data_IF_760192186629
#
_entry.id   IF_760192186629
#
_cell.length_a   1.000
_cell.length_b   1.000
_cell.length_c   1.000
_cell.angle_alpha   90.00
_cell.angle_beta   90.00
_cell.angle_gamma   90.00
#
_symmetry.space_group_name_H-M   'P 1'
#
loop_
_entity.id
_entity.type
_entity.pdbx_description
1 polymer ?
#
# COMPACT_ATOMS: atom_id res chain seq x y z
N UNK A 1 -6.44 -2.20 -14.82
CA UNK A 1 -6.28 -2.28 -13.69
C UNK A 1 -5.56 -2.95 -12.46
N UNK A 2 -4.81 -2.16 -12.43
CA UNK A 2 -3.01 -2.26 -11.38
C UNK A 2 -2.97 -2.95 -10.07
N UNK A 3 -2.44 -3.60 -9.65
CA UNK A 3 -2.53 -4.94 -8.68
C UNK A 3 -1.51 -4.68 -8.36
N UNK A 4 -1.11 -4.08 -6.51
CA UNK A 4 0.20 -4.26 -6.29
C UNK A 4 0.17 -4.98 -5.02
N UNK A 5 1.13 -6.06 -4.62
CA UNK A 5 1.28 -6.70 -3.72
C UNK A 5 2.16 -5.76 -2.69
N UNK A 6 1.55 -5.86 -1.59
CA UNK A 6 2.56 -4.98 -0.18
C UNK A 6 2.58 -6.29 0.98
N UNK A 7 3.91 -6.32 1.55
CA UNK A 7 4.19 -7.16 2.39
C UNK A 7 4.08 -6.66 3.65
N UNK A 8 3.81 -6.63 4.07
CA UNK A 8 2.97 -6.10 5.66
C UNK A 8 3.39 -7.29 7.05
N UNK A 9 4.44 -6.49 7.82
CA UNK A 9 4.21 -6.82 9.43
C UNK A 9 3.25 -5.77 10.19
N UNK A 10 3.11 -6.54 11.30
CA UNK A 10 2.73 -5.68 12.67
C UNK A 10 3.31 -5.89 13.66
N UNK A 11 4.15 -4.59 14.18
CA UNK A 11 4.75 -4.77 15.80
C UNK A 11 4.47 -3.69 16.28
N UNK A 12 4.72 -3.86 17.93
CA UNK A 12 3.93 -2.44 18.64
C UNK A 12 2.96 -1.56 18.98
N UNK A 13 1.94 -2.52 17.50
CA UNK A 13 0.56 -1.63 17.60
C UNK A 13 0.81 -0.85 16.19
N UNK A 14 1.35 -0.82 15.76
CA UNK A 14 2.04 -0.61 13.97
C UNK A 14 1.81 -1.14 13.28
N UNK A 15 0.79 -1.35 12.12
CA UNK A 15 0.89 -1.92 10.58
C UNK A 15 2.21 -0.89 9.93
N UNK A 16 3.04 -1.95 9.48
CA UNK A 16 4.24 -1.71 8.20
C UNK A 16 3.59 -1.95 6.85
N UNK A 17 3.58 -1.57 5.72
CA UNK A 17 3.30 -2.15 4.35
C UNK A 17 4.54 -1.49 3.37
N UNK A 18 5.04 -2.75 3.01
CA UNK A 18 5.79 -2.33 1.79
C UNK A 18 5.94 -2.71 0.83
N UNK A 19 5.60 -1.94 -0.34
CA UNK A 19 5.50 -2.24 -2.20
C UNK A 19 6.95 -2.16 -2.66
N UNK A 20 7.40 -3.25 -3.34
CA UNK A 20 8.42 -3.34 -4.19
C UNK A 20 8.58 -2.19 -5.02
N UNK A 21 7.64 -2.36 -6.13
CA UNK A 21 7.94 -1.56 -7.55
C UNK A 21 6.26 -1.26 -7.12
N UNK A 22 6.00 0.21 -7.47
CA UNK A 22 7.11 1.19 -6.86
C UNK A 22 7.31 1.19 -5.29
N UNK A 23 9.13 0.81 -5.19
CA UNK A 23 9.39 1.36 -3.69
C UNK A 23 8.88 2.19 -3.02
N UNK A 24 8.11 1.64 -2.14
CA UNK A 24 6.65 2.40 -1.26
C UNK A 24 7.00 1.90 0.46
N UNK A 25 7.04 2.38 1.36
CA UNK A 25 7.26 1.78 2.81
C UNK A 25 6.32 2.77 3.47
N UNK A 26 5.08 2.28 4.08
CA UNK A 26 4.41 3.21 4.90
C UNK A 26 3.56 2.45 5.98
N UNK A 27 3.38 3.20 7.23
CA UNK A 27 3.06 2.90 8.29
C UNK A 27 1.59 3.28 9.30
N UNK A 28 0.78 2.63 9.53
CA UNK A 28 -0.31 3.33 9.94
C UNK A 28 -1.02 2.54 11.10
N UNK A 29 -2.05 2.67 11.47
CA UNK A 29 -2.78 2.76 12.75
C UNK A 29 -3.40 0.81 12.60
N UNK A 30 -3.91 0.71 11.02
CA UNK A 30 -4.70 0.14 10.99
C UNK A 30 -4.44 -0.60 9.43
N UNK A 31 -4.95 -1.70 9.00
CA UNK A 31 -4.71 -2.77 7.74
C UNK A 31 -5.34 -2.17 6.81
N UNK A 32 -6.58 -0.87 6.93
CA UNK A 32 -7.52 -0.24 6.19
C UNK A 32 -6.69 1.33 5.75
N UNK A 33 -6.28 2.01 6.72
CA UNK A 33 -5.51 3.05 6.58
C UNK A 33 -4.26 2.75 5.76
N UNK A 34 -3.57 1.83 6.19
CA UNK A 34 -2.08 1.26 5.22
C UNK A 34 -2.59 0.85 3.93
N UNK A 35 -3.51 0.39 3.50
CA UNK A 35 -3.87 -0.32 2.50
C UNK A 35 -4.47 1.30 1.66
N UNK A 36 -4.89 2.13 2.13
CA UNK A 36 -5.70 3.43 1.23
C UNK A 36 -4.37 4.34 1.08
N UNK A 37 -3.82 4.19 2.23
CA UNK A 37 -2.32 5.62 1.97
C UNK A 37 -1.27 4.80 1.39
N UNK A 38 -1.20 3.13 1.04
CA UNK A 38 -0.58 2.78 0.07
C UNK A 38 -0.94 3.24 -1.06
N UNK A 39 -2.58 3.18 -1.47
CA UNK A 39 -3.13 2.79 -2.82
C UNK A 39 -2.47 4.41 -3.21
N UNK A 40 -2.97 5.40 -2.32
CA UNK A 40 -2.49 6.72 -2.67
C UNK A 40 -1.42 7.20 -2.94
N UNK A 41 -0.31 6.56 -2.52
CA UNK A 41 1.07 6.63 -2.65
C UNK A 41 1.35 5.92 -3.87
N UNK A 42 0.90 4.83 -4.37
CA UNK A 42 1.09 4.38 -5.49
C UNK A 42 0.70 4.78 -6.60
N UNK A 43 -0.14 5.83 -6.48
CA UNK A 43 -1.31 6.35 -7.47
C UNK A 43 -0.34 7.34 -8.13
N UNK A 44 0.34 8.31 -6.84
CA UNK A 44 1.15 9.68 -7.16
C UNK A 44 2.37 9.05 -8.37
N UNK A 45 3.07 8.16 -7.25
CA UNK A 45 4.11 7.62 -7.92
C UNK A 45 4.12 7.22 -9.57
N UNK A 46 3.14 6.19 -9.73
CA UNK A 46 3.14 6.00 -11.28
C UNK A 46 2.22 6.53 -11.95
N UNK A 47 2.06 8.05 -11.74
CA UNK A 47 0.99 9.13 -12.14
C UNK A 47 -0.14 8.19 -12.81
N UNK A 48 -1.13 7.76 -11.85
CA UNK A 48 -1.91 6.78 -12.48
C UNK A 48 -3.55 7.71 -12.05
N UNK A 49 -4.29 7.79 -13.27
CA UNK A 49 -5.66 8.43 -13.32
C UNK A 49 -6.36 7.88 -12.86
N UNK A 50 -7.13 9.02 -11.86
CA UNK A 50 -8.10 8.76 -10.96
C UNK A 50 -9.13 7.91 -11.10
N UNK A 51 -9.42 7.77 -12.00
CA UNK A 51 -10.51 7.04 -13.15
C UNK A 51 -9.97 5.61 -12.98
N UNK A 52 -8.64 5.34 -12.97
CA UNK A 52 -8.50 3.93 -12.71
C UNK A 52 -8.00 3.20 -11.71
N UNK A 53 -8.64 2.23 -11.59
CA UNK A 53 -8.35 1.59 -9.74
C UNK A 53 -7.21 1.01 -9.62
N UNK A 54 -6.75 1.34 -8.58
CA UNK A 54 -5.17 0.76 -7.60
C UNK A 54 -5.93 0.08 -6.89
N UNK A 55 -5.44 -1.15 -7.15
CA UNK A 55 -5.52 -2.13 -6.00
C UNK A 55 -4.18 -2.14 -5.23
N UNK A 56 -4.44 -2.30 -4.07
CA UNK A 56 -3.03 -3.08 -2.98
C UNK A 56 -3.64 -3.93 -2.34
N UNK A 57 -2.74 -5.58 -2.49
CA UNK A 57 -3.34 -6.60 -1.40
C UNK A 57 -2.15 -7.09 -0.87
N UNK A 58 -2.72 -6.63 0.63
CA UNK A 58 -1.54 -6.76 1.61
C UNK A 58 -1.47 -8.49 2.30
N UNK A 59 -0.14 -8.71 1.96
CA UNK A 59 0.38 -10.09 2.75
C UNK A 59 1.15 -9.55 4.33
N UNK A 60 0.63 -10.88 4.31
CA UNK A 60 1.37 -11.07 5.83
C UNK A 60 2.46 -11.70 5.62
N UNK A 61 3.24 -11.32 6.29
CA UNK A 61 5.12 -11.97 6.41
C UNK A 61 4.66 -13.14 7.55
#
# INVERSE_FOLDING_TARGET
MSSFAADVTYEDGTWTGAVRNPSVRMEAASPHELRDALSARIRELNQVPDHVPVNVILIRL
#
